data_IF_055828442154
#
_entry.id   IF_055828442154
#
_cell.length_a   1.000
_cell.length_b   1.000
_cell.length_c   1.000
_cell.angle_alpha   90.00
_cell.angle_beta   90.00
_cell.angle_gamma   90.00
#
_symmetry.space_group_name_H-M   'P 1'
#
loop_
_entity.id
_entity.type
_entity.pdbx_description
1 polymer ?
#
# COMPACT_ATOMS: atom_id res chain seq x y z
N UNK A 1 -17.89 64.48 21.19
CA UNK A 1 -17.81 63.21 22.45
C UNK A 1 -18.42 61.87 22.01
N UNK A 2 -17.58 61.20 21.74
CA UNK A 2 -17.70 59.51 22.59
C UNK A 2 -19.53 59.00 22.01
N UNK A 3 -19.32 57.56 20.85
CA UNK A 3 -19.10 56.37 21.59
C UNK A 3 -20.66 55.80 20.60
N UNK A 4 -21.08 54.19 20.25
CA UNK A 4 -19.38 53.29 20.18
C UNK A 4 -20.25 52.28 18.82
N UNK A 5 -19.12 51.91 18.47
CA UNK A 5 -19.03 50.82 17.48
C UNK A 5 -19.95 49.75 17.78
N UNK A 6 -20.77 49.05 17.33
CA UNK A 6 -21.34 47.62 16.95
C UNK A 6 -21.31 46.58 16.30
N UNK A 7 -20.04 46.30 16.15
CA UNK A 7 -19.50 45.06 15.44
C UNK A 7 -19.94 44.09 16.31
N UNK A 8 -21.07 43.14 15.78
CA UNK A 8 -21.74 42.06 15.79
C UNK A 8 -20.47 40.97 15.17
N UNK A 9 -19.82 40.35 16.04
CA UNK A 9 -18.88 39.69 15.60
C UNK A 9 -19.97 38.01 15.77
N UNK A 10 -20.70 37.39 14.15
CA UNK A 10 -21.53 36.66 14.66
C UNK A 10 -20.37 35.50 13.89
N UNK A 11 -19.95 34.62 15.52
CA UNK A 11 -19.71 33.29 14.91
C UNK A 11 -20.68 32.84 15.31
N UNK A 12 -20.64 32.12 13.97
CA UNK A 12 -21.60 31.15 13.44
C UNK A 12 -20.95 29.99 13.24
N UNK A 13 -20.73 28.27 14.30
CA UNK A 13 -20.15 27.46 14.36
C UNK A 13 -18.82 27.22 13.08
N UNK A 14 -17.79 27.21 13.87
CA UNK A 14 -17.04 25.79 13.18
C UNK A 14 -17.64 24.54 13.27
N UNK A 15 -17.88 24.24 12.16
CA UNK A 15 -18.23 23.10 11.57
C UNK A 15 -17.03 22.62 10.87
N UNK A 16 -16.63 22.00 12.25
CA UNK A 16 -15.49 20.88 11.88
C UNK A 16 -15.19 20.26 10.99
N UNK A 17 -14.50 21.21 9.58
CA UNK A 17 -14.81 20.67 7.75
C UNK A 17 -14.04 18.93 8.20
N UNK A 18 -14.88 18.16 8.74
CA UNK A 18 -14.37 16.71 8.27
C UNK A 18 -13.01 17.23 6.86
N UNK A 19 -12.10 16.60 7.50
CA UNK A 19 -11.12 15.76 6.52
C UNK A 19 -11.73 15.06 5.18
N UNK A 20 -11.10 15.31 3.91
CA UNK A 20 -12.00 14.51 3.38
C UNK A 20 -11.34 13.08 3.39
N UNK A 21 -11.84 12.65 3.65
CA UNK A 21 -11.34 10.71 4.41
C UNK A 21 -10.77 10.16 2.69
N UNK A 22 -9.26 9.88 2.89
CA UNK A 22 -8.65 9.97 1.74
C UNK A 22 -9.05 8.18 1.15
N UNK A 23 -9.11 7.62 -0.06
CA UNK A 23 -9.82 7.19 -1.10
C UNK A 23 -8.60 6.35 -1.83
N UNK A 24 -8.99 5.27 -1.54
CA UNK A 24 -7.52 4.16 -1.85
C UNK A 24 -8.76 3.15 -3.26
N UNK A 25 -8.46 3.17 -4.14
CA UNK A 25 -9.19 2.28 -5.08
C UNK A 25 -8.43 1.09 -6.09
N UNK A 26 -9.37 -0.29 -5.47
CA UNK A 26 -8.84 -1.59 -5.10
C UNK A 26 -9.48 -2.12 -6.19
N UNK A 27 -8.83 -3.01 -7.28
CA UNK A 27 -9.35 -3.76 -8.07
C UNK A 27 -9.06 -5.12 -7.91
N UNK A 28 -10.27 -6.01 -8.12
CA UNK A 28 -9.82 -7.71 -7.69
C UNK A 28 -10.16 -8.24 -8.60
N UNK A 29 -8.97 -8.74 -9.25
CA UNK A 29 -9.14 -9.37 -10.66
C UNK A 29 -8.57 -11.18 -10.03
N UNK A 30 -9.72 -12.14 -10.62
CA UNK A 30 -9.71 -13.33 -10.19
C UNK A 30 -9.29 -14.56 -11.26
N UNK A 31 -8.34 -15.41 -10.87
CA UNK A 31 -7.97 -16.26 -12.21
C UNK A 31 -9.11 -17.88 -12.61
N UNK A 32 -8.60 -18.06 -13.55
CA UNK A 32 -10.04 -19.01 -14.05
C UNK A 32 -10.12 -20.77 -13.27
N UNK A 33 -9.18 -20.59 -12.13
CA UNK A 33 -9.20 -21.79 -11.72
C UNK A 33 -10.04 -21.33 -9.81
N UNK A 34 -9.94 -20.11 -9.84
CA UNK A 34 -10.47 -19.74 -8.86
C UNK A 34 -12.20 -19.36 -9.10
N UNK A 35 -12.40 -19.06 -10.44
CA UNK A 35 -13.87 -18.67 -10.93
C UNK A 35 -14.74 -20.28 -10.92
N UNK A 36 -13.78 -21.07 -11.67
CA UNK A 36 -14.56 -22.64 -10.89
C UNK A 36 -14.46 -23.51 -9.94
N UNK A 37 -13.66 -22.70 -8.67
CA UNK A 37 -13.34 -23.31 -7.46
C UNK A 37 -15.08 -22.55 -6.37
N UNK A 38 -15.08 -20.74 -6.69
CA UNK A 38 -16.21 -20.66 -6.19
C UNK A 38 -17.39 -20.41 -6.70
N UNK A 39 -17.21 -19.99 -7.81
CA UNK A 39 -18.22 -19.55 -9.05
C UNK A 39 -18.66 -18.11 -9.11
N UNK A 40 -19.70 -17.11 -9.53
CA UNK A 40 -19.15 -15.60 -9.81
C UNK A 40 -20.04 -15.24 -8.08
N UNK A 41 -21.30 -15.60 -7.84
CA UNK A 41 -22.03 -15.18 -6.96
C UNK A 41 -21.32 -15.08 -5.47
N UNK A 42 -20.79 -16.51 -5.34
CA UNK A 42 -19.77 -16.87 -4.06
C UNK A 42 -18.07 -15.79 -3.62
N UNK A 43 -17.64 -15.76 -4.99
CA UNK A 43 -16.61 -14.28 -5.13
C UNK A 43 -17.11 -13.59 -5.15
N UNK A 44 -18.28 -12.91 -5.54
CA UNK A 44 -18.45 -11.53 -5.41
C UNK A 44 -18.85 -11.11 -4.03
N UNK A 45 -19.59 -12.37 -3.22
CA UNK A 45 -19.88 -12.31 -2.47
C UNK A 45 -18.75 -11.74 -1.17
N UNK A 46 -17.51 -12.85 -1.32
CA UNK A 46 -16.03 -12.67 -0.14
C UNK A 46 -15.33 -11.74 -0.72
N UNK A 47 -15.80 -10.77 -2.06
CA UNK A 47 -14.69 -9.63 -2.42
C UNK A 47 -15.30 -8.52 -1.79
N UNK A 48 -16.66 -8.44 -1.79
CA UNK A 48 -17.43 -7.51 -0.50
C UNK A 48 -17.44 -7.65 0.59
N UNK A 49 -17.15 -8.71 1.47
CA UNK A 49 -16.60 -9.05 2.82
C UNK A 49 -15.09 -8.63 3.08
N UNK A 50 -14.41 -8.82 1.91
CA UNK A 50 -13.24 -8.51 2.22
C UNK A 50 -12.95 -6.61 2.12
N UNK A 51 -13.58 -6.02 1.01
CA UNK A 51 -13.74 -4.72 1.08
C UNK A 51 -13.80 -4.09 2.58
N UNK A 52 -15.13 -4.78 3.20
CA UNK A 52 -16.19 -4.23 4.62
C UNK A 52 -15.05 -4.55 5.75
N UNK A 53 -14.31 -5.79 5.31
CA UNK A 53 -13.14 -6.07 6.74
C UNK A 53 -12.21 -4.89 6.52
N UNK A 54 -11.40 -4.63 5.71
CA UNK A 54 -10.51 -3.59 5.64
C UNK A 54 -11.15 -1.92 6.12
N UNK A 55 -12.16 -2.10 5.12
CA UNK A 55 -13.01 -0.77 6.09
C UNK A 55 -13.27 -0.54 7.62
N UNK A 56 -13.87 -1.82 8.26
CA UNK A 56 -13.85 -1.95 9.60
C UNK A 56 -12.57 -1.66 10.06
N UNK A 57 -11.78 -2.39 9.50
CA UNK A 57 -10.34 -2.69 10.04
C UNK A 57 -9.58 -0.77 10.32
N UNK A 58 -9.61 -0.19 9.10
CA UNK A 58 -9.25 1.28 9.20
C UNK A 58 -9.93 1.72 10.41
N UNK A 59 -11.37 1.64 10.11
CA UNK A 59 -12.31 2.67 11.76
C UNK A 59 -11.78 1.86 13.34
N UNK A 60 -11.21 0.79 13.07
CA UNK A 60 -10.90 0.12 14.68
C UNK A 60 -9.38 0.42 15.14
N UNK A 61 -8.90 1.40 13.82
CA UNK A 61 -7.11 1.65 14.41
C UNK A 61 -7.37 3.17 14.01
N UNK A 62 -8.25 3.91 13.99
CA UNK A 62 -8.24 5.06 13.74
C UNK A 62 -7.67 6.06 12.33
N UNK A 63 -7.88 5.21 11.25
CA UNK A 63 -7.22 5.70 9.91
C UNK A 63 -8.35 6.62 8.99
N UNK A 64 -7.59 7.21 8.86
CA UNK A 64 -8.69 8.39 7.93
C UNK A 64 -8.49 7.99 6.90
N UNK A 65 -8.89 6.76 6.16
CA UNK A 65 -8.98 6.21 5.10
C UNK A 65 -10.61 5.55 4.47
N UNK A 66 -10.72 5.41 3.23
CA UNK A 66 -11.61 4.91 2.56
C UNK A 66 -11.29 3.60 1.95
N UNK A 67 -11.37 2.56 2.07
CA UNK A 67 -10.87 1.21 0.43
C UNK A 67 -12.72 1.36 -0.43
N UNK A 68 -12.20 1.34 -1.82
CA UNK A 68 -13.22 0.72 -2.74
C UNK A 68 -12.84 0.61 -3.91
N UNK A 69 -14.10 -0.56 -3.78
CA UNK A 69 -13.56 -1.83 -4.75
C UNK A 69 -14.21 -1.07 -6.41
N UNK A 70 -12.83 -0.64 -6.79
CA UNK A 70 -12.69 0.11 -8.26
C UNK A 70 -13.69 -0.96 -10.07
N UNK A 71 -13.43 -2.22 -9.02
CA UNK A 71 -13.84 -3.29 -10.05
C UNK A 71 -13.22 -4.59 -9.64
N UNK A 72 -14.06 -5.69 -10.18
CA UNK A 72 -13.92 -7.06 -9.77
C UNK A 72 -14.12 -8.11 -11.14
N UNK A 73 -13.48 -8.76 -11.60
CA UNK A 73 -13.00 -9.10 -13.00
C UNK A 73 -12.47 -10.26 -13.09
N UNK A 74 -12.80 -11.80 -13.89
CA UNK A 74 -11.88 -12.49 -14.47
C UNK A 74 -10.59 -12.58 -15.10
N UNK A 75 -9.86 -12.65 -15.32
CA UNK A 75 -8.46 -12.78 -16.04
C UNK A 75 -8.11 -13.71 -17.21
N UNK A 76 -7.77 -13.92 -17.98
CA UNK A 76 -7.12 -15.16 -18.70
C UNK A 76 -5.77 -15.37 -17.87
N UNK A 77 -5.49 -15.37 -16.65
CA UNK A 77 -3.82 -15.81 -15.99
C UNK A 77 -4.33 -17.06 -15.84
N UNK A 78 -3.00 -18.08 -16.46
CA UNK A 78 -2.99 -19.36 -15.78
C UNK A 78 -1.94 -19.14 -14.20
N UNK A 79 -2.51 -19.62 -13.54
CA UNK A 79 -1.77 -20.01 -11.96
C UNK A 79 -0.06 -20.53 -12.67
N UNK A 80 0.98 -20.39 -12.13
CA UNK A 80 2.60 -21.09 -12.54
C UNK A 80 3.06 -21.06 -11.25
N UNK A 81 4.06 -21.87 -10.93
CA UNK A 81 4.95 -21.56 -9.67
C UNK A 81 4.26 -21.75 -8.39
N UNK A 82 4.12 -20.39 -7.56
CA UNK A 82 3.91 -20.24 -6.28
C UNK A 82 3.30 -17.86 -6.64
N UNK A 83 2.52 -18.13 -5.62
CA UNK A 83 2.18 -16.52 -5.08
C UNK A 83 3.37 -15.61 -5.35
N UNK A 84 4.63 -15.81 -4.87
CA UNK A 84 5.54 -14.85 -5.13
C UNK A 84 6.02 -14.33 -6.94
N UNK A 85 5.91 -15.96 -7.63
CA UNK A 85 6.40 -15.59 -8.86
C UNK A 85 5.42 -15.47 -10.05
N UNK A 86 4.02 -15.48 -9.28
CA UNK A 86 2.64 -14.65 -10.00
C UNK A 86 2.84 -12.88 -9.69
N UNK A 87 3.32 -13.10 -8.29
CA UNK A 87 3.38 -11.67 -8.23
C UNK A 87 4.67 -10.75 -9.14
N UNK A 88 5.64 -11.21 -9.29
CA UNK A 88 7.33 -10.96 -9.99
C UNK A 88 6.86 -10.86 -11.34
N UNK A 89 5.70 -11.82 -11.73
CA UNK A 89 4.70 -11.58 -13.24
C UNK A 89 4.59 -10.70 -13.67
N UNK A 90 3.14 -10.54 -12.46
CA UNK A 90 2.41 -9.36 -12.59
C UNK A 90 3.25 -7.73 -12.65
N UNK A 91 4.27 -7.97 -11.78
CA UNK A 91 5.31 -6.55 -11.61
C UNK A 91 5.95 -6.50 -12.82
N UNK A 92 6.91 -7.25 -13.21
CA UNK A 92 7.79 -7.38 -14.76
C UNK A 92 7.04 -7.53 -15.41
N UNK A 93 6.25 -8.52 -16.10
CA UNK A 93 6.18 -9.00 -17.35
C UNK A 93 5.65 -7.82 -18.28
N UNK A 94 5.94 -7.77 -19.53
CA UNK A 94 5.37 -6.97 -20.39
C UNK A 94 4.73 -7.62 -21.76
N UNK A 95 4.50 -8.76 -21.06
CA UNK A 95 3.58 -9.82 -22.36
C UNK A 95 2.59 -10.47 -21.76
N UNK A 96 1.86 -10.96 -22.94
CA UNK A 96 1.00 -12.07 -22.26
C UNK A 96 -0.61 -11.54 -21.19
N UNK A 97 -0.86 -12.27 -20.57
CA UNK A 97 -2.16 -12.37 -19.43
C UNK A 97 -1.34 -11.10 -18.36
N UNK A 98 -0.12 -10.75 -18.32
CA UNK A 98 0.61 -9.71 -16.95
C UNK A 98 0.61 -8.72 -17.83
N UNK A 99 0.17 -8.62 -18.68
CA UNK A 99 0.28 -6.99 -19.99
C UNK A 99 -0.91 -6.53 -19.79
N UNK A 100 -2.36 -7.57 -19.68
CA UNK A 100 -3.28 -7.75 -19.60
C UNK A 100 -3.92 -7.18 -18.00
N UNK A 101 -3.10 -7.41 -17.24
CA UNK A 101 -3.23 -7.33 -15.64
C UNK A 101 -3.01 -5.12 -15.94
N UNK A 102 -1.95 -4.76 -16.08
CA UNK A 102 -1.51 -3.47 -16.12
C UNK A 102 -2.36 -2.64 -16.71
N UNK A 103 -3.13 -2.60 -18.22
CA UNK A 103 -4.01 -2.47 -18.97
C UNK A 103 -5.36 -1.93 -17.76
N UNK A 104 -6.12 -3.04 -17.00
CA UNK A 104 -6.85 -2.88 -16.48
C UNK A 104 -6.78 -2.10 -15.70
N UNK A 105 -5.85 -2.31 -15.23
CA UNK A 105 -5.17 -1.51 -13.56
C UNK A 105 -5.47 0.14 -14.16
N UNK A 106 -4.99 0.46 -15.25
CA UNK A 106 -5.12 1.51 -15.45
C UNK A 106 -6.57 2.03 -15.95
N UNK A 107 -7.01 1.24 -16.78
CA UNK A 107 -8.83 1.43 -17.14
C UNK A 107 -9.65 1.36 -15.70
N UNK A 108 -9.67 0.80 -15.36
CA UNK A 108 -10.34 1.03 -13.45
C UNK A 108 -9.59 1.98 -12.63
N UNK A 109 -8.93 2.52 -13.34
CA UNK A 109 -8.06 3.62 -12.35
C UNK A 109 -7.55 3.11 -10.76
N UNK A 110 -7.06 2.11 -10.58
CA UNK A 110 -6.49 1.19 -9.80
C UNK A 110 -5.67 1.25 -8.63
N UNK A 111 -5.45 2.09 -7.49
CA UNK A 111 -4.28 2.34 -6.64
C UNK A 111 -3.37 1.25 -6.37
N UNK A 112 -4.42 -0.10 -5.84
CA UNK A 112 -3.52 -1.10 -5.66
C UNK A 112 -4.11 -1.84 -6.35
N UNK A 113 -3.67 -3.38 -6.91
CA UNK A 113 -4.51 -4.22 -7.36
C UNK A 113 -4.37 -5.69 -6.93
N UNK A 114 -5.14 -6.43 -6.67
CA UNK A 114 -5.62 -7.87 -5.75
C UNK A 114 -5.25 -8.69 -6.88
N UNK A 115 -5.03 -10.03 -6.91
CA UNK A 115 -5.01 -10.72 -7.62
C UNK A 115 -5.05 -12.03 -6.90
N UNK A 116 -6.41 -12.86 -7.04
CA UNK A 116 -7.01 -13.73 -6.41
C UNK A 116 -6.93 -14.90 -6.90
N UNK A 117 -5.47 -15.82 -6.39
CA UNK A 117 -5.57 -17.34 -7.08
C UNK A 117 -5.78 -18.52 -6.49
N UNK A 118 -5.90 -19.99 -6.71
CA UNK A 118 -5.93 -21.03 -5.87
C UNK A 118 -4.44 -21.59 -5.83
N UNK A 119 -3.90 -21.26 -4.90
CA UNK A 119 -2.55 -21.46 -4.30
C UNK A 119 -2.60 -22.15 -3.01
N UNK A 120 -2.57 -23.12 -2.72
CA UNK A 120 -2.72 -23.70 -1.60
C UNK A 120 -1.55 -23.24 -0.54
N UNK A 121 -1.73 -22.73 0.69
CA UNK A 121 0.33 -22.86 1.36
C UNK A 121 0.47 -21.43 1.81
N UNK A 122 -0.04 -20.70 1.03
CA UNK A 122 0.13 -18.95 1.64
C UNK A 122 -0.86 -18.07 1.54
N UNK A 123 -0.47 -17.21 2.48
CA UNK A 123 -1.98 -16.06 2.46
C UNK A 123 -2.23 -15.45 1.57
N UNK A 124 -1.10 -14.71 1.26
CA UNK A 124 -0.45 -13.80 0.57
C UNK A 124 0.89 -13.17 0.46
N UNK A 125 1.22 -12.37 -0.85
CA UNK A 125 2.23 -11.97 -0.87
C UNK A 125 1.41 -10.21 -1.69
N UNK A 126 2.93 -9.51 -1.38
CA UNK A 126 2.69 -8.19 -1.94
C UNK A 126 3.97 -7.40 -2.41
N UNK A 127 3.73 -6.65 -3.32
CA UNK A 127 5.50 -5.57 -3.78
C UNK A 127 5.69 -5.14 -2.78
N UNK A 128 6.59 -4.20 -3.40
CA UNK A 128 7.31 -3.49 -1.88
C UNK A 128 7.08 -2.13 -1.78
N UNK A 129 6.96 -1.58 -0.32
CA UNK A 129 6.50 -0.69 0.24
C UNK A 129 7.26 0.50 -0.94
N UNK A 130 6.83 1.93 -1.12
CA UNK A 130 7.03 2.87 -2.12
C UNK A 130 7.19 2.96 -3.54
N UNK A 131 6.78 1.84 -4.00
CA UNK A 131 6.95 1.72 -5.50
C UNK A 131 5.37 1.48 -5.96
N UNK A 132 5.04 2.50 -6.51
CA UNK A 132 3.48 2.42 -7.11
C UNK A 132 3.34 1.25 -8.43
N UNK A 133 4.61 0.86 -8.82
CA UNK A 133 4.90 0.25 -10.17
C UNK A 133 4.53 -1.39 -9.30
N UNK A 134 4.48 -1.43 -8.22
CA UNK A 134 4.52 -2.99 -7.05
C UNK A 134 3.41 -2.85 -6.65
N UNK A 135 2.65 -2.22 -6.78
CA UNK A 135 1.09 -2.05 -5.66
C UNK A 135 0.47 -3.09 -6.27
N UNK A 136 0.70 -4.58 -6.16
CA UNK A 136 -0.14 -5.64 -5.96
C UNK A 136 0.07 -6.70 -5.51
N UNK A 137 -0.94 -7.12 -4.90
CA UNK A 137 -1.22 -8.38 -3.81
C UNK A 137 -1.28 -9.50 -4.13
N UNK A 138 -1.60 -10.29 -4.21
CA UNK A 138 -1.66 -11.52 -4.65
C UNK A 138 -2.21 -13.02 -3.48
N UNK A 139 -2.95 -12.94 -3.42
CA UNK A 139 -3.95 -14.10 -2.34
C UNK A 139 -4.63 -15.28 -2.98
N UNK A 140 -4.79 -16.50 -1.93
CA UNK A 140 -5.23 -17.64 -1.90
C UNK A 140 -6.70 -17.08 -1.84
N UNK A 141 -7.36 -17.92 -2.57
CA UNK A 141 -9.08 -17.45 -2.56
C UNK A 141 -9.43 -17.85 -0.98
N UNK A 142 -9.34 -19.28 -0.52
CA UNK A 142 -9.07 -20.07 0.66
C UNK A 142 -8.86 -19.12 2.25
N UNK A 143 -7.93 -17.72 1.68
CA UNK A 143 -7.34 -17.13 3.06
C UNK A 143 -7.89 -15.33 2.98
N UNK A 144 -9.54 -15.34 1.88
CA UNK A 144 -10.29 -14.27 2.35
C UNK A 144 -11.37 -14.72 3.04
N UNK A 145 -12.14 -13.57 3.73
CA UNK A 145 -13.24 -13.37 4.57
C UNK A 145 -12.92 -13.86 5.78
N UNK A 146 -11.95 -14.36 6.37
CA UNK A 146 -11.65 -14.19 8.15
C UNK A 146 -10.37 -14.07 8.54
N UNK A 147 -9.55 -13.82 7.53
CA UNK A 147 -7.83 -14.09 7.80
C UNK A 147 -7.50 -12.65 7.41
N UNK A 148 -7.95 -11.99 7.12
CA UNK A 148 -7.59 -9.92 6.52
C UNK A 148 -6.51 -10.21 6.04
N UNK A 149 -6.01 -11.01 5.19
CA UNK A 149 -5.11 -11.72 4.16
C UNK A 149 -5.02 -10.40 3.34
N UNK A 150 -5.64 -9.80 2.33
CA UNK A 150 -6.08 -8.47 1.79
C UNK A 150 -5.16 -7.68 2.73
N UNK A 151 -6.06 -7.29 3.79
CA UNK A 151 -5.62 -6.07 4.44
C UNK A 151 -3.86 -6.32 5.27
N UNK A 152 -3.88 -7.25 5.36
CA UNK A 152 -2.02 -7.30 5.94
C UNK A 152 -1.60 -7.51 4.69
N UNK A 153 -1.58 -7.31 3.48
CA UNK A 153 -0.71 -7.33 2.31
C UNK A 153 -0.49 -5.84 1.75
N UNK A 154 -1.84 -5.53 1.71
CA UNK A 154 -1.94 -3.61 1.68
C UNK A 154 -1.33 -3.08 2.94
N UNK A 155 -1.41 -3.57 4.08
CA UNK A 155 -0.56 -3.22 5.28
C UNK A 155 1.11 -3.04 4.96
N UNK A 156 1.82 -3.97 4.40
CA UNK A 156 2.74 -4.49 3.42
C UNK A 156 3.33 -3.47 2.37
N UNK A 157 1.96 -2.84 1.91
CA UNK A 157 2.32 -1.82 0.35
C UNK A 157 2.31 -0.69 1.14
N UNK A 158 1.70 -0.24 2.72
CA UNK A 158 1.94 0.87 3.48
C UNK A 158 3.04 1.06 4.18
N UNK A 159 3.79 -0.01 4.17
CA UNK A 159 5.64 -0.24 5.31
C UNK A 159 4.94 -0.80 6.76
N UNK A 160 4.32 -0.88 6.90
CA UNK A 160 3.57 -1.93 8.03
C UNK A 160 4.88 -3.25 8.21
N UNK A 161 5.27 -3.36 9.37
CA UNK A 161 5.97 -4.94 9.46
C UNK A 161 5.41 -5.36 10.80
N UNK A 162 5.73 -6.59 10.61
CA UNK A 162 5.23 -7.95 11.49
C UNK A 162 5.67 -7.55 12.91
N UNK A 163 5.01 -8.06 14.28
CA UNK A 163 5.62 -7.93 15.35
C UNK A 163 7.12 -8.29 15.80
N UNK A 164 8.00 -7.78 16.16
CA UNK A 164 9.82 -7.81 16.51
C UNK A 164 9.84 -9.16 16.59
N UNK A 165 8.79 -9.76 16.84
CA UNK A 165 9.41 -11.67 17.97
C UNK A 165 9.56 -12.63 16.25
N UNK A 166 8.54 -11.80 15.59
CA UNK A 166 8.24 -12.94 14.34
C UNK A 166 9.02 -13.14 13.42
N UNK A 167 8.87 -13.91 12.29
CA UNK A 167 9.68 -13.87 11.17
C UNK A 167 9.34 -13.12 9.88
N UNK A 168 9.77 -13.07 8.80
CA UNK A 168 8.99 -12.18 7.92
C UNK A 168 9.13 -10.81 7.73
N UNK A 169 8.40 -9.96 7.42
CA UNK A 169 9.15 -8.64 6.30
C UNK A 169 8.66 -7.62 7.48
N UNK A 170 10.13 -7.36 8.05
CA UNK A 170 9.86 -5.57 9.20
C UNK A 170 10.31 -4.65 8.56
N UNK A 171 9.43 -3.46 9.04
CA UNK A 171 9.69 -2.47 8.51
C UNK A 171 10.99 -1.47 9.17
N UNK A 172 12.30 -1.66 8.81
CA UNK A 172 13.56 -1.19 9.31
C UNK A 172 13.68 0.91 9.53
N UNK A 173 12.61 1.26 8.29
CA UNK A 173 12.31 2.73 8.18
C UNK A 173 11.42 3.03 9.54
N UNK A 174 10.51 2.57 9.78
CA UNK A 174 9.52 3.24 10.45
C UNK A 174 9.86 1.81 12.07
N UNK A 175 10.72 1.56 12.85
CA UNK A 175 10.69 0.47 13.65
C UNK A 175 9.22 0.10 14.27
N UNK A 176 8.16 1.76 14.90
CA UNK A 176 7.05 1.73 15.55
C UNK A 176 5.98 0.88 14.73
N UNK A 177 6.01 1.04 13.31
CA UNK A 177 5.39 0.50 12.20
C UNK A 177 5.03 -1.51 12.41
N UNK A 178 4.75 -1.93 13.57
CA UNK A 178 4.90 -3.40 14.05
C UNK A 178 3.49 -3.57 14.31
N UNK A 179 3.14 -4.89 13.41
CA UNK A 179 1.78 -5.60 14.51
C UNK A 179 2.35 -6.11 16.22
N UNK A 180 0.87 -6.12 16.73
CA UNK A 180 0.68 -5.69 17.91
C UNK A 180 0.16 -7.26 18.86
N UNK A 181 0.58 -7.99 19.58
CA UNK A 181 0.28 -9.08 20.54
C UNK A 181 0.00 -8.73 21.85
N UNK A 182 -1.01 -8.98 22.13
CA UNK A 182 -1.84 -8.92 23.38
C UNK A 182 -1.98 -10.29 24.19
N UNK A 183 -1.25 -10.50 25.65
CA UNK A 183 -1.52 -11.53 26.10
C UNK A 183 -1.84 -11.04 27.41
N UNK A 184 -2.39 -11.77 27.96
CA UNK A 184 -3.21 -11.54 29.61
C UNK A 184 -3.23 -12.80 29.84
N UNK A 185 -2.27 -13.10 31.04
CA UNK A 185 -1.78 -13.94 31.76
C UNK A 185 -3.12 -14.51 32.59
N UNK A 186 -3.80 -13.87 32.72
CA UNK A 186 -4.87 -14.69 34.01
C UNK A 186 -6.00 -15.01 32.74
N UNK A 187 -6.48 -14.52 31.91
CA UNK A 187 -7.58 -14.80 31.37
C UNK A 187 -7.06 -15.11 29.83
N UNK A 188 -7.06 -15.96 29.12
CA UNK A 188 -6.69 -16.59 27.78
C UNK A 188 -7.80 -15.90 26.73
N UNK A 189 -8.54 -15.66 27.08
CA UNK A 189 -10.27 -15.19 26.11
C UNK A 189 -9.93 -13.78 25.70
N UNK A 190 -8.94 -13.05 26.40
CA UNK A 190 -8.28 -11.56 25.95
C UNK A 190 -7.03 -11.57 24.54
N UNK A 191 -6.42 -12.87 25.20
CA UNK A 191 -5.28 -12.62 24.38
C UNK A 191 -5.84 -12.18 22.59
N UNK A 192 -5.27 -11.42 21.99
CA UNK A 192 -5.16 -11.46 20.07
C UNK A 192 -4.29 -10.44 19.87
N UNK A 193 -4.11 -10.84 18.66
CA UNK A 193 -2.92 -10.14 17.65
C UNK A 193 -3.70 -9.52 16.59
N UNK A 194 -3.04 -8.17 16.53
CA UNK A 194 -3.38 -7.28 15.02
C UNK A 194 -3.36 -8.12 13.75
N UNK A 195 -3.58 -7.56 12.58
CA UNK A 195 -3.55 -7.92 11.33
C UNK A 195 -1.84 -8.09 11.44
N UNK A 196 -1.02 -7.63 11.36
CA UNK A 196 0.39 -7.29 10.95
C UNK A 196 1.22 -8.18 11.85
N UNK A 197 0.19 -9.06 12.95
CA UNK A 197 0.77 -9.81 13.72
C UNK A 197 0.32 -11.23 13.69
N UNK A 198 0.99 -12.51 14.09
CA UNK A 198 0.48 -14.06 13.76
C UNK A 198 1.12 -14.43 15.23
N UNK A 199 0.27 -15.63 15.54
CA UNK A 199 0.67 -16.08 17.19
C UNK A 199 2.05 -17.64 16.91
N UNK A 200 1.99 -17.82 15.89
CA UNK A 200 3.45 -18.98 15.62
C UNK A 200 4.37 -18.83 14.71
N UNK A 201 5.84 -19.38 14.72
CA UNK A 201 6.80 -19.21 13.40
C UNK A 201 6.17 -19.90 11.99
N UNK A 202 5.13 -20.96 12.37
CA UNK A 202 3.91 -21.47 11.29
C UNK A 202 2.66 -20.44 10.97
N UNK A 203 1.83 -20.74 9.95
CA UNK A 203 0.97 -19.78 9.44
C UNK A 203 -0.48 -21.28 9.96
N UNK A 204 -0.65 -21.87 10.93
CA UNK A 204 -1.82 -22.24 11.81
C UNK A 204 -2.76 -21.02 12.42
N UNK A 205 -3.45 -20.99 11.33
CA UNK A 205 -4.93 -19.63 11.50
C UNK A 205 -5.52 -19.08 12.96
N UNK A 206 -5.35 -20.15 13.68
CA UNK A 206 -6.37 -20.76 15.06
C UNK A 206 -5.31 -21.06 16.07
N UNK A 207 -4.85 -20.67 16.69
CA UNK A 207 -4.90 -20.45 17.91
C UNK A 207 -5.80 -20.72 18.88
N UNK A 208 -6.05 -21.86 19.46
CA UNK A 208 -7.42 -21.49 19.96
C UNK A 208 -7.47 -19.80 21.33
N UNK A 209 -6.11 -20.08 21.88
CA UNK A 209 -5.98 -18.96 22.53
C UNK A 209 -4.93 -17.64 22.01
N UNK A 210 -5.59 -17.40 20.95
CA UNK A 210 -5.98 -15.71 20.02
C UNK A 210 -6.39 -15.69 19.17
N UNK A 211 -7.36 -14.93 19.39
CA UNK A 211 -8.37 -14.40 18.64
C UNK A 211 -7.90 -12.90 17.49
N UNK A 212 -7.62 -12.96 16.56
CA UNK A 212 -7.49 -12.01 15.09
C UNK A 212 -8.11 -10.71 15.61
N UNK A 213 -7.91 -9.89 16.20
CA UNK A 213 -8.66 -8.25 16.28
C UNK A 213 -8.49 -8.27 14.82
N UNK A 214 -9.32 -7.30 14.28
CA UNK A 214 -10.09 -6.49 13.12
C UNK A 214 -9.44 -5.57 12.87
N UNK A 215 -8.31 -5.23 13.27
CA UNK A 215 -7.31 -3.63 13.57
C UNK A 215 -5.85 -3.77 13.08
N UNK A 216 -5.05 -2.99 12.47
CA UNK A 216 -4.09 -2.31 12.99
C UNK A 216 -3.61 -2.16 14.23
N UNK A 217 -2.28 -2.06 14.42
CA UNK A 217 -1.81 -1.48 16.02
C UNK A 217 -2.08 -0.36 16.25
N UNK A 218 -2.61 -0.02 17.37
CA UNK A 218 -2.85 1.45 17.43
C UNK A 218 -2.75 2.08 19.17
N UNK A 219 -1.77 2.85 19.18
CA UNK A 219 -1.67 2.88 20.92
C UNK A 219 -3.00 3.51 21.47
N UNK A 220 -3.46 4.23 20.81
CA UNK A 220 -5.40 4.67 20.94
C UNK A 220 -5.95 4.40 20.68
N UNK A 221 -5.97 2.73 19.56
CA UNK A 221 -7.10 1.92 19.64
C UNK A 221 -7.20 1.00 20.61
N UNK A 222 -8.64 0.53 20.76
CA UNK A 222 -9.02 -0.40 21.83
C UNK A 222 -9.64 -1.57 20.88
N UNK A 223 -9.49 -3.06 21.66
CA UNK A 223 -10.34 -4.14 21.36
C UNK A 223 -11.19 -4.33 22.86
N UNK A 224 -12.55 -4.82 23.07
CA UNK A 224 -12.86 -5.09 24.79
C UNK A 224 -12.45 -4.09 25.78
N UNK A 225 -12.06 -2.97 25.17
CA UNK A 225 -11.11 -2.02 26.38
C UNK A 225 -9.71 -2.32 27.05
N UNK A 226 -9.00 -3.17 25.59
CA UNK A 226 -7.82 -3.46 25.74
C UNK A 226 -6.88 -2.62 24.86
N UNK A 227 -6.09 -2.19 24.96
CA UNK A 227 -5.09 -1.35 24.00
C UNK A 227 -3.98 -2.05 23.05
N UNK A 228 -4.50 -1.87 21.38
CA UNK A 228 -4.26 -2.36 20.56
C UNK A 228 -2.87 -2.75 19.69
N UNK A 229 -2.05 -1.68 20.51
CA UNK A 229 -0.71 -1.49 20.33
C UNK A 229 -0.21 -0.08 21.93
N UNK A 230 0.92 0.39 21.66
CA UNK A 230 2.01 0.93 22.29
C UNK A 230 2.97 1.65 21.05
N UNK A 231 3.85 2.62 22.17
CA UNK A 231 4.58 3.00 21.17
C UNK A 231 5.81 2.46 20.49
N UNK A 232 5.80 1.67 20.26
CA UNK A 232 6.74 0.07 19.33
C UNK A 232 5.68 -0.51 18.85
N UNK A 233 4.52 -0.24 18.74
CA UNK A 233 3.41 -1.34 18.12
C UNK A 233 2.32 0.22 17.36
N UNK A 234 2.69 0.70 16.22
CA UNK A 234 1.47 1.69 15.82
C UNK A 234 1.64 1.62 13.64
N UNK A 235 1.10 0.57 13.74
CA UNK A 235 0.39 0.18 12.40
C UNK A 235 -0.16 1.90 11.87
N UNK A 236 -1.21 1.94 12.46
CA UNK A 236 -2.28 3.16 12.42
C UNK A 236 -1.28 4.53 12.16
N UNK A 237 -0.44 5.08 13.12
CA UNK A 237 0.57 6.39 12.63
C UNK A 237 1.36 6.15 10.88
N UNK A 238 1.60 4.72 10.54
CA UNK A 238 2.55 4.93 9.24
C UNK A 238 1.75 4.48 8.24
N UNK A 239 0.17 3.96 8.20
CA UNK A 239 -0.50 4.29 7.49
C UNK A 239 -1.29 5.03 7.08
N UNK A 240 -1.22 6.07 8.36
CA UNK A 240 -1.91 7.44 8.04
C UNK A 240 -1.14 8.28 7.66
N UNK A 241 0.08 8.06 7.54
CA UNK A 241 0.97 8.80 7.10
C UNK A 241 1.40 8.55 5.44
N UNK A 242 1.35 7.30 5.21
CA UNK A 242 1.05 7.20 3.94
C UNK A 242 -0.05 6.68 2.88
N UNK A 243 -1.25 7.31 3.07
CA UNK A 243 -2.46 6.44 2.71
C UNK A 243 -2.72 7.93 1.62
N UNK A 244 -2.30 9.13 1.94
CA UNK A 244 -2.64 10.53 0.67
C UNK A 244 -1.37 9.69 -0.58
N UNK A 245 -0.28 9.09 -0.33
CA UNK A 245 0.41 8.84 -1.15
C UNK A 245 0.06 7.50 -1.88
N UNK A 246 -0.34 6.57 -1.19
CA UNK A 246 -1.01 5.59 -2.33
C UNK A 246 -2.00 5.89 -2.62
N UNK A 247 -3.08 6.94 -2.50
CA UNK A 247 -4.03 6.88 -3.09
C UNK A 247 -3.84 7.93 -4.49
N UNK A 248 -3.00 7.91 -4.68
CA UNK A 248 -2.26 8.95 -5.92
C UNK A 248 -1.70 8.03 -6.75
N UNK A 249 -1.59 6.33 -6.76
CA UNK A 249 -0.63 5.39 -7.74
C UNK A 249 -1.42 5.26 -8.51
N UNK A 250 -2.87 5.55 -8.53
CA UNK A 250 -3.46 5.26 -10.21
C UNK A 250 -2.84 6.45 -11.02
N UNK A 251 -2.97 7.78 -10.88
CA UNK A 251 -2.55 8.90 -11.15
C UNK A 251 -1.33 9.03 -11.78
N UNK A 252 -0.07 8.74 -10.67
CA UNK A 252 1.03 8.34 -11.51
C UNK A 252 1.23 7.27 -12.44
N UNK A 253 0.21 5.88 -12.28
CA UNK A 253 0.11 5.07 -13.65
C UNK A 253 -0.18 5.47 -14.21
N UNK A 254 -1.08 6.07 -14.56
CA UNK A 254 -1.88 6.83 -15.55
C UNK A 254 -0.89 7.67 -16.30
N UNK A 255 -0.01 8.78 -15.87
CA UNK A 255 0.69 9.67 -16.29
C UNK A 255 1.98 8.79 -16.87
N UNK A 256 2.52 7.75 -16.47
CA UNK A 256 3.40 7.17 -17.46
C UNK A 256 3.10 6.48 -18.38
N UNK A 257 1.53 5.99 -18.43
CA UNK A 257 1.69 4.96 -19.74
C UNK A 257 0.92 6.65 -20.60
N UNK A 258 0.14 7.26 -20.59
CA UNK A 258 0.00 8.45 -21.52
C UNK A 258 1.73 9.35 -21.79
N UNK A 259 2.04 9.17 -21.37
CA UNK A 259 3.63 9.86 -21.86
C UNK A 259 4.35 9.18 -22.90
N UNK A 260 4.43 7.62 -23.09
CA UNK A 260 4.95 6.30 -23.51
C UNK A 260 6.54 6.04 -22.39
N UNK A 261 6.51 7.10 -21.45
CA UNK A 261 7.56 7.19 -20.65
C UNK A 261 7.66 5.35 -19.94
N UNK A 262 8.59 4.94 -21.00
CA UNK A 262 8.84 4.11 -20.04
C UNK A 262 9.99 4.04 -18.88
N UNK A 263 9.54 3.88 -17.89
CA UNK A 263 10.52 4.01 -16.55
C UNK A 263 11.48 2.52 -16.75
N UNK A 264 12.97 3.33 -17.21
CA UNK A 264 13.80 2.35 -17.03
C UNK A 264 13.87 2.01 -15.55
N UNK A 265 14.50 0.16 -15.76
CA UNK A 265 14.29 -0.42 -14.42
C UNK A 265 15.67 0.10 -13.95
N UNK A 266 15.62 0.55 -12.37
CA UNK A 266 16.58 0.84 -11.45
C UNK A 266 16.98 -0.66 -11.19
N UNK A 267 18.63 -0.71 -11.50
CA UNK A 267 19.38 -1.34 -11.01
C UNK A 267 20.34 -0.63 -10.35
N UNK A 268 21.04 -1.12 -9.36
CA UNK A 268 22.20 -0.20 -7.97
C UNK A 268 23.23 -1.43 -8.25
N UNK A 269 24.19 -0.72 -9.24
CA UNK A 269 25.90 -1.25 -9.54
C UNK A 269 26.36 -0.71 -8.29
N UNK A 270 27.13 -1.61 -7.96
CA UNK A 270 28.25 -1.68 -6.43
C UNK A 270 29.47 -0.81 -7.28
N UNK A 271 29.68 -0.29 -6.99
CA UNK A 271 31.29 0.62 -7.29
C UNK A 271 32.12 0.68 -5.97
N UNK A 272 32.97 -0.16 -5.91
CA UNK A 272 33.79 -0.21 -4.76
C UNK A 272 32.65 -0.23 -3.51
N UNK A 273 32.79 0.48 -2.52
CA UNK A 273 32.66 1.06 -1.29
C UNK A 273 31.42 1.65 -1.64
N UNK A 274 30.66 2.25 -2.52
CA UNK A 274 29.67 3.31 -2.95
C UNK A 274 28.90 2.70 -3.93
N UNK A 275 27.56 2.81 -3.61
CA UNK A 275 26.19 2.43 -4.61
C UNK A 275 26.15 3.62 -5.73
N UNK A 276 26.01 3.06 -6.97
CA UNK A 276 25.50 4.13 -7.72
C UNK A 276 23.89 3.32 -8.53
N UNK A 277 23.04 4.51 -8.27
CA UNK A 277 22.23 4.18 -9.13
C UNK A 277 22.35 4.17 -10.30
N UNK A 278 21.78 2.95 -11.39
CA UNK A 278 22.01 3.33 -12.87
C UNK A 278 20.47 3.24 -13.33
N UNK A 279 20.45 4.57 -14.41
CA UNK A 279 18.89 4.23 -15.03
C UNK A 279 19.34 3.89 -16.49
N UNK A 280 18.79 2.22 -17.06
CA UNK A 280 19.55 1.71 -17.90
C UNK A 280 19.10 2.04 -19.51
N UNK A 281 17.56 3.09 -19.43
CA UNK A 281 17.47 3.76 -20.63
C UNK A 281 16.20 4.66 -20.42
N UNK A 282 16.69 5.78 -20.41
CA UNK A 282 15.47 7.29 -21.28
C UNK A 282 15.70 7.47 -22.32
N UNK A 283 15.09 7.28 -23.32
CA UNK A 283 15.06 7.89 -24.49
C UNK A 283 13.99 8.72 -24.61
N UNK A 284 14.31 9.99 -24.69
CA UNK A 284 13.23 10.84 -24.87
C UNK A 284 13.62 11.52 -26.06
N UNK A 285 12.19 11.03 -27.27
CA UNK A 285 12.17 11.67 -28.55
C UNK A 285 11.97 12.80 -28.48
N UNK A 286 13.54 13.41 -29.44
CA UNK A 286 13.57 14.90 -29.78
C UNK A 286 12.13 15.53 -30.56
N UNK A 287 10.66 15.78 -29.80
CA UNK A 287 10.06 16.81 -30.12
C UNK A 287 9.09 17.01 -29.57
N UNK A 288 8.70 16.22 -28.12
CA UNK A 288 7.94 17.03 -26.97
C UNK A 288 8.47 17.53 -26.14
N UNK A 289 7.42 18.92 -26.37
CA UNK A 289 7.75 19.88 -25.43
C UNK A 289 6.93 19.32 -24.05
N UNK A 290 8.02 18.54 -23.17
CA UNK A 290 7.67 18.28 -21.94
C UNK A 290 8.31 18.60 -20.76
N UNK A 291 7.73 19.57 -20.15
CA UNK A 291 8.42 20.43 -19.36
C UNK A 291 8.20 19.22 -17.94
N UNK A 292 9.47 18.22 -17.41
CA UNK A 292 9.44 17.78 -16.16
C UNK A 292 9.34 18.57 -15.39
N UNK A 293 8.26 18.87 -14.50
CA UNK A 293 8.03 19.74 -13.31
C UNK A 293 9.36 19.21 -12.05
N UNK A 294 10.09 19.98 -11.73
CA UNK A 294 11.14 19.00 -10.89
C UNK A 294 10.59 18.60 -9.54
N UNK A 295 9.76 19.10 -9.32
CA UNK A 295 8.20 18.33 -8.40
C UNK A 295 8.61 16.65 -8.64
N UNK A 296 8.64 15.92 -9.79
CA UNK A 296 8.52 14.44 -10.28
C UNK A 296 9.92 14.14 -9.96
N UNK A 297 11.29 14.16 -9.64
CA UNK A 297 12.43 14.03 -9.20
C UNK A 297 12.54 14.05 -7.16
N UNK A 298 11.52 13.47 -6.72
CA UNK A 298 12.00 13.01 -5.32
C UNK A 298 12.41 11.82 -5.03
N UNK A 299 13.75 11.85 -5.00
CA UNK A 299 14.53 11.06 -4.84
C UNK A 299 14.66 10.42 -3.45
N UNK A 300 14.03 8.58 -3.83
CA UNK A 300 13.71 7.98 -2.51
C UNK A 300 14.93 8.27 -1.73
N UNK A 301 14.98 8.29 -0.34
CA UNK A 301 15.38 8.63 0.99
C UNK A 301 17.18 7.67 0.53
N UNK A 302 18.13 8.37 1.47
CA UNK A 302 19.27 8.23 1.37
C UNK A 302 20.91 9.05 0.40
N UNK A 303 19.76 10.06 -0.64
CA UNK A 303 20.97 10.75 -1.00
C UNK A 303 20.62 12.66 -0.47
N UNK A 304 22.11 12.22 0.33
CA UNK A 304 22.47 13.70 0.25
C UNK A 304 22.85 14.42 -0.84
N UNK A 305 22.25 15.36 -1.25
CA UNK A 305 22.59 16.07 -2.75
C UNK A 305 23.25 17.23 -2.06
N UNK A 306 24.33 17.77 -2.11
CA UNK A 306 25.27 18.30 -1.81
C UNK A 306 24.77 19.92 -2.64
N UNK A 307 24.67 20.91 -2.09
CA UNK A 307 24.31 21.87 -3.06
C UNK A 307 25.51 21.80 -4.13
N UNK A 308 25.32 22.46 -5.51
CA UNK A 308 25.84 22.37 -6.74
C UNK A 308 26.28 21.14 -7.43
N UNK A 309 25.60 20.24 -6.88
CA UNK A 309 25.62 18.51 -7.47
C UNK A 309 24.91 18.60 -9.23
N UNK A 310 25.38 18.21 -9.86
CA UNK A 310 24.68 18.39 -11.30
C UNK A 310 24.12 16.69 -11.52
N UNK A 311 22.88 16.66 -11.82
CA UNK A 311 22.27 15.43 -12.54
C UNK A 311 22.45 15.64 -14.44
N UNK A 312 23.24 14.65 -14.51
CA UNK A 312 23.63 14.58 -15.53
C UNK A 312 22.94 13.52 -16.27
N UNK A 313 21.97 13.48 -17.76
CA UNK A 313 21.67 12.66 -18.23
C UNK A 313 22.32 12.69 -19.39
N UNK A 314 21.98 11.89 -20.49
CA UNK A 314 22.99 10.97 -21.37
C UNK A 314 23.06 12.53 -22.56
N UNK A 315 22.37 13.41 -22.68
CA UNK A 315 22.65 14.29 -23.26
C UNK A 315 22.13 16.02 -22.68
N UNK A 316 23.12 16.49 -22.70
CA UNK A 316 23.25 17.68 -21.43
C UNK A 316 23.18 18.11 -20.08
N UNK A 317 24.32 18.60 -19.23
CA UNK A 317 23.69 18.95 -18.14
C UNK A 317 22.30 19.81 -17.74
N UNK A 318 21.38 19.99 -17.02
CA UNK A 318 20.30 20.61 -16.30
C UNK A 318 21.03 21.23 -15.32
N UNK A 319 20.96 22.69 -14.82
CA UNK A 319 21.78 23.23 -13.85
C UNK A 319 20.08 23.76 -13.31
N UNK A 320 20.35 23.74 -11.70
CA UNK A 320 19.00 23.41 -10.48
C UNK A 320 19.43 24.77 -10.27
N UNK A 321 18.80 25.84 -11.19
CA UNK A 321 18.88 27.54 -10.43
C UNK A 321 17.42 27.45 -9.80
N UNK A 322 17.36 28.54 -8.49
CA UNK A 322 16.41 28.55 -7.73
C UNK A 322 16.07 29.54 -7.99
N UNK A 323 14.58 29.79 -8.05
CA UNK A 323 13.61 30.62 -8.00
C UNK A 323 13.48 31.70 -6.51
N UNK A 324 13.47 32.33 -5.99
CA UNK A 324 13.74 33.20 -4.62
C UNK A 324 12.29 32.67 -4.23
N UNK A 325 12.09 32.08 -2.39
CA UNK A 325 10.87 32.43 -1.60
C UNK A 325 10.92 33.49 -1.19
N UNK A 326 9.44 33.75 -1.60
CA UNK A 326 8.64 34.71 -0.09
C UNK A 326 8.42 33.79 0.84
#
# INVERSE_FOLDING_TARGET
MKKLTGLILLICGISAMTRAQTRINIAFFYTPAVAVALGLNQMNGIINTEVGNIDSAFRNSNIDGLVVNSCSMGIELQEAGCLQILLDSAVISVNGPFRQLKELRKLTAADVVVIIANYPGQGGVSGNFGDFNQAYIVVDYRCLGANYSVARELGYLMGCGNHESQSGRFNDAAPSARGYIYVDEDNADNNFNTIMAYTDEQPSYDQPDFKMAPCWSNPDGRVNGLATGDAAHNNAAQINSYLPEIALYSTYYGMLYEQNLVLPAWSFQKLGSKRRLVMEQVVIEKDSQTEIDAKFIRLQRNFDVKKGATVRFDSQPIEIDNPQVP
#
